data_IF_558624717369
#
_entry.id   IF_558624717369
#
_cell.length_a   1.000
_cell.length_b   1.000
_cell.length_c   1.000
_cell.angle_alpha   90.00
_cell.angle_beta   90.00
_cell.angle_gamma   90.00
#
_symmetry.space_group_name_H-M   'P 1'
#
loop_
_entity.id
_entity.type
_entity.pdbx_description
1 polymer ?
#
# COMPACT_ATOMS: atom_id res chain seq x y z
N UNK A 1 -29.00 37.89 1.94
CA UNK A 1 -28.56 36.93 1.71
C UNK A 1 -28.20 36.37 2.86
N UNK A 2 -28.71 34.64 3.33
CA UNK A 2 -28.26 33.33 4.25
C UNK A 2 -26.92 33.65 4.80
N UNK A 3 -26.78 34.23 6.20
CA UNK A 3 -25.36 34.43 6.31
C UNK A 3 -25.31 32.76 6.52
N UNK A 4 -23.56 32.55 5.79
CA UNK A 4 -22.89 31.12 6.02
C UNK A 4 -22.36 31.18 6.95
N UNK A 5 -22.56 29.78 7.93
CA UNK A 5 -21.96 29.51 8.78
C UNK A 5 -20.98 29.08 8.87
N UNK A 6 -19.81 29.78 9.00
CA UNK A 6 -18.44 29.23 8.74
C UNK A 6 -17.66 28.51 10.33
N UNK A 7 -18.37 28.49 11.07
CA UNK A 7 -18.34 28.13 12.45
C UNK A 7 -18.60 26.27 11.81
N UNK A 8 -19.81 26.14 11.05
CA UNK A 8 -20.03 24.15 11.33
C UNK A 8 -18.72 23.78 9.44
N UNK A 9 -18.49 24.44 9.01
CA UNK A 9 -17.57 24.70 7.69
C UNK A 9 -16.24 24.01 8.18
N UNK A 10 -15.23 24.88 9.17
CA UNK A 10 -14.65 24.97 10.21
C UNK A 10 -14.85 23.35 10.95
N UNK A 11 -15.57 23.24 11.46
CA UNK A 11 -15.86 21.91 12.66
C UNK A 11 -16.08 20.73 11.69
N UNK A 12 -15.99 20.53 10.20
CA UNK A 12 -15.89 19.96 9.20
C UNK A 12 -14.95 19.31 8.83
N UNK A 13 -13.66 20.95 8.27
CA UNK A 13 -12.43 20.53 7.67
C UNK A 13 -11.57 20.23 8.86
N UNK A 14 -11.96 20.03 10.19
CA UNK A 14 -11.29 20.24 11.33
C UNK A 14 -10.38 18.22 11.01
N UNK A 15 -11.70 17.59 11.35
CA UNK A 15 -11.59 15.67 11.23
C UNK A 15 -11.68 15.61 9.56
N UNK A 16 -11.59 16.20 8.58
CA UNK A 16 -11.11 15.56 7.06
C UNK A 16 -9.37 16.44 7.56
N UNK A 17 -9.09 17.46 7.44
CA UNK A 17 -7.58 18.01 7.52
C UNK A 17 -6.93 17.02 8.78
N UNK A 18 -7.32 16.43 9.57
CA UNK A 18 -6.92 15.08 10.53
C UNK A 18 -6.21 14.19 9.68
N UNK A 19 -7.52 13.70 9.35
CA UNK A 19 -7.46 12.52 8.43
C UNK A 19 -6.57 12.77 7.11
N UNK A 20 -6.55 14.01 6.37
CA UNK A 20 -5.20 14.14 4.97
C UNK A 20 -4.32 14.00 5.47
N UNK A 21 -3.79 14.65 6.40
CA UNK A 21 -2.50 14.75 7.11
C UNK A 21 -2.10 13.64 7.65
N UNK A 22 -2.97 12.46 7.99
CA UNK A 22 -2.73 10.95 8.40
C UNK A 22 -2.61 10.27 7.33
N UNK A 23 -3.48 10.73 6.17
CA UNK A 23 -3.20 9.82 4.59
C UNK A 23 -1.63 10.45 4.00
N UNK A 24 -1.52 11.67 4.21
CA UNK A 24 -0.18 11.88 3.79
C UNK A 24 0.97 11.86 4.54
N UNK A 25 1.13 11.81 5.99
CA UNK A 25 1.91 10.73 6.84
C UNK A 25 2.21 9.52 6.26
N UNK A 26 1.02 8.34 5.94
CA UNK A 26 1.66 7.12 5.47
C UNK A 26 1.89 6.92 4.11
N UNK A 27 2.02 8.26 3.48
CA UNK A 27 2.45 7.85 2.16
C UNK A 27 4.27 8.41 2.14
N UNK A 28 4.71 9.33 3.47
CA UNK A 28 6.40 9.42 3.52
C UNK A 28 6.97 7.89 3.98
N UNK A 29 7.24 7.59 2.76
CA UNK A 29 8.55 6.18 2.91
C UNK A 29 9.45 7.12 3.91
N UNK A 30 9.68 6.25 4.99
CA UNK A 30 10.89 6.41 5.75
C UNK A 30 11.61 4.73 5.33
N UNK A 31 13.13 5.15 4.55
CA UNK A 31 13.66 3.99 4.44
C UNK A 31 14.71 4.38 5.15
N UNK A 32 15.56 3.11 5.69
CA UNK A 32 17.09 2.09 6.44
C UNK A 32 16.20 1.72 8.07
N UNK A 33 17.23 2.01 8.67
CA UNK A 33 17.32 0.95 10.03
C UNK A 33 16.15 1.60 10.77
N UNK A 34 16.03 2.90 10.52
CA UNK A 34 14.95 3.46 11.75
C UNK A 34 13.38 3.39 11.01
N UNK A 35 13.35 3.06 9.50
CA UNK A 35 12.15 3.01 8.81
C UNK A 35 10.84 2.19 9.55
N UNK A 36 11.29 1.17 10.65
CA UNK A 36 10.43 0.12 11.08
C UNK A 36 10.42 0.76 12.27
N UNK A 37 10.48 1.52 12.87
CA UNK A 37 10.26 1.84 14.50
C UNK A 37 9.74 3.57 14.16
N UNK A 38 9.74 4.47 13.15
CA UNK A 38 8.99 5.35 12.50
C UNK A 38 7.75 4.54 12.36
N UNK A 39 7.72 3.60 11.46
CA UNK A 39 6.28 3.08 11.26
C UNK A 39 5.54 2.40 12.59
N UNK A 40 5.91 2.12 13.57
CA UNK A 40 5.37 1.55 14.68
C UNK A 40 4.98 2.99 15.41
N UNK A 41 5.73 3.99 15.42
CA UNK A 41 5.33 5.22 15.97
C UNK A 41 3.76 5.83 15.54
N UNK A 42 4.20 5.85 13.61
CA UNK A 42 2.92 5.95 12.93
C UNK A 42 1.57 5.12 13.40
N UNK A 43 1.88 4.09 13.36
CA UNK A 43 0.53 3.23 13.68
C UNK A 43 -0.02 3.57 15.12
N UNK A 44 0.63 3.45 16.13
CA UNK A 44 0.66 3.62 17.45
C UNK A 44 0.21 5.41 17.50
N UNK A 45 0.59 6.26 17.25
CA UNK A 45 0.17 7.78 17.20
C UNK A 45 -1.08 7.70 16.54
N UNK A 46 -1.43 6.49 15.15
CA UNK A 46 -2.93 7.17 14.48
C UNK A 46 -3.94 6.25 15.61
N UNK A 47 -3.95 5.38 15.93
CA UNK A 47 -4.46 4.29 17.09
C UNK A 47 -4.84 5.25 17.90
N UNK A 48 -3.68 5.79 19.04
CA UNK A 48 -4.12 7.04 20.13
C UNK A 48 -4.85 8.21 19.65
N UNK A 49 -4.47 9.24 18.78
CA UNK A 49 -5.03 10.38 18.71
C UNK A 49 -6.23 10.20 17.54
N UNK A 50 -5.91 9.33 16.50
CA UNK A 50 -7.12 8.55 15.53
C UNK A 50 -8.38 8.30 16.68
N UNK A 51 -8.06 7.07 16.79
CA UNK A 51 -9.01 6.58 18.24
C UNK A 51 -9.81 7.97 18.93
N UNK A 52 -8.62 8.32 20.25
CA UNK A 52 -9.15 9.57 20.23
C UNK A 52 -10.47 10.60 20.23
N UNK A 53 -9.78 11.03 18.65
CA UNK A 53 -10.55 12.07 18.01
C UNK A 53 -11.94 11.38 17.86
N UNK A 54 -11.66 9.92 17.22
CA UNK A 54 -12.93 9.11 16.93
C UNK A 54 -14.14 9.41 18.06
N UNK A 55 -14.10 8.42 18.99
CA UNK A 55 -14.59 8.32 20.14
C UNK A 55 -14.86 9.67 20.77
N UNK A 56 -14.64 11.05 20.52
CA UNK A 56 -14.64 12.22 21.27
C UNK A 56 -15.69 12.95 20.29
N UNK A 57 -15.79 12.49 18.79
CA UNK A 57 -16.42 13.31 17.64
C UNK A 57 -17.68 12.56 17.74
N UNK A 58 -17.38 11.02 17.80
CA UNK A 58 -19.11 9.85 18.60
C UNK A 58 -19.33 10.28 19.45
N UNK A 59 -19.10 10.35 20.61
CA UNK A 59 -20.02 10.58 22.01
C UNK A 59 -20.39 12.40 21.75
N UNK A 60 -19.95 13.05 21.41
CA UNK A 60 -20.14 14.53 21.55
C UNK A 60 -21.40 14.54 20.00
N UNK A 61 -21.32 13.97 19.24
CA UNK A 61 -22.56 14.05 18.14
C UNK A 61 -23.27 13.44 18.69
N UNK A 62 -23.63 12.11 19.23
CA UNK A 62 -24.58 11.02 19.61
C UNK A 62 -25.27 11.68 21.00
N UNK A 63 -24.31 12.67 22.17
CA UNK A 63 -24.86 13.28 22.90
C UNK A 63 -25.80 14.60 22.84
N UNK A 64 -25.41 15.02 21.27
CA UNK A 64 -25.90 16.32 21.09
C UNK A 64 -27.35 15.60 20.05
N UNK A 65 -27.79 14.50 19.53
CA UNK A 65 -28.42 13.98 19.05
C UNK A 65 -29.82 13.75 20.02
N UNK A 66 -29.16 12.85 21.28
CA UNK A 66 -30.09 12.46 22.56
C UNK A 66 -30.59 13.69 23.19
N UNK A 67 -30.13 15.29 23.09
CA UNK A 67 -30.01 16.36 23.37
C UNK A 67 -31.19 17.16 22.46
N UNK A 68 -31.54 16.88 21.42
CA UNK A 68 -32.29 17.22 20.49
C UNK A 68 -31.57 18.48 19.81
N UNK A 69 -30.55 18.68 20.04
CA UNK A 69 -29.89 19.93 19.49
C UNK A 69 -29.29 19.38 18.46
N UNK A 70 -29.13 20.62 17.50
CA UNK A 70 -28.32 20.31 15.98
C UNK A 70 -28.11 18.77 15.23
N UNK A 71 -29.82 18.13 15.44
CA UNK A 71 -29.59 16.58 14.84
C UNK A 71 -29.19 16.38 13.23
N UNK A 72 -29.63 17.27 12.87
CA UNK A 72 -29.13 17.40 10.89
C UNK A 72 -27.73 17.44 10.81
N UNK A 73 -27.18 18.20 11.41
CA UNK A 73 -25.42 18.39 11.04
C UNK A 73 -25.44 17.42 11.89
N UNK A 74 -25.34 16.87 13.43
CA UNK A 74 -25.00 15.79 14.20
C UNK A 74 -24.74 14.25 13.41
N UNK A 75 -26.02 14.22 12.51
CA UNK A 75 -26.11 13.22 11.51
C UNK A 75 -24.61 13.34 10.41
N UNK A 76 -24.86 14.16 9.84
CA UNK A 76 -24.28 14.58 8.88
C UNK A 76 -22.47 14.30 9.39
N UNK A 77 -22.15 14.58 10.25
CA UNK A 77 -20.54 14.54 11.32
C UNK A 77 -20.62 12.83 11.43
N UNK A 78 -21.56 12.19 11.95
CA UNK A 78 -21.61 10.57 12.12
C UNK A 78 -21.48 10.21 10.62
N UNK A 79 -21.98 10.35 9.84
CA UNK A 79 -22.34 10.05 8.85
C UNK A 79 -20.77 9.84 7.81
N UNK A 80 -20.40 11.40 8.17
CA UNK A 80 -18.46 11.26 7.53
C UNK A 80 -17.99 10.72 8.15
N UNK A 81 -18.29 10.48 9.70
CA UNK A 81 -17.30 9.89 10.43
C UNK A 81 -16.87 8.17 9.83
N UNK A 82 -18.04 7.54 9.81
CA UNK A 82 -18.20 6.30 9.21
C UNK A 82 -17.54 6.14 8.19
N UNK A 83 -18.14 6.75 7.00
CA UNK A 83 -17.38 6.49 5.86
C UNK A 83 -15.77 6.62 5.74
N UNK A 84 -15.31 7.79 6.43
CA UNK A 84 -13.97 7.96 6.57
C UNK A 84 -13.50 6.98 7.02
N UNK A 85 -13.67 5.82 8.72
CA UNK A 85 -13.13 5.02 9.09
C UNK A 85 -13.36 3.97 8.28
N UNK A 86 -14.42 3.81 7.28
CA UNK A 86 -14.66 2.25 6.72
C UNK A 86 -12.94 2.49 5.94
N UNK A 87 -12.98 3.66 4.88
CA UNK A 87 -11.80 3.98 3.95
C UNK A 87 -10.53 3.44 4.82
N UNK A 88 -10.44 4.59 6.33
CA UNK A 88 -9.28 4.76 6.72
C UNK A 88 -8.80 3.13 7.12
N UNK A 89 -9.67 1.74 7.28
CA UNK A 89 -10.00 0.74 8.07
C UNK A 89 -9.58 -0.12 6.21
N UNK A 90 -9.68 0.11 5.68
CA UNK A 90 -9.79 -0.35 4.08
C UNK A 90 -8.30 0.01 3.79
N UNK A 91 -7.50 1.21 4.41
CA UNK A 91 -6.51 1.13 3.58
C UNK A 91 -5.17 0.56 4.31
N UNK A 92 -5.71 0.02 5.82
CA UNK A 92 -4.70 -0.60 6.83
C UNK A 92 -4.91 -2.00 6.30
N UNK A 93 -6.35 -2.65 5.33
CA UNK A 93 -6.48 -4.00 5.44
C UNK A 93 -5.55 -4.11 3.77
N UNK A 94 -5.63 -3.05 2.71
CA UNK A 94 -4.39 -3.01 1.97
C UNK A 94 -3.31 -3.38 2.30
N UNK A 95 -2.92 -4.41 1.85
CA UNK A 95 -1.17 -5.22 2.70
C UNK A 95 -0.20 -4.72 2.11
N UNK A 96 0.09 -3.22 2.83
CA UNK A 96 1.68 -2.92 2.93
C UNK A 96 2.69 -4.20 3.50
N UNK A 97 3.09 -4.22 2.16
CA UNK A 97 4.52 -5.17 1.97
C UNK A 97 4.00 -6.55 2.75
N UNK A 98 3.36 -7.11 1.78
CA UNK A 98 3.21 -8.75 1.68
C UNK A 98 3.80 -9.93 2.14
N UNK A 99 4.72 -9.45 3.15
CA UNK A 99 5.36 -10.45 3.50
C UNK A 99 5.29 -10.10 4.59
N UNK A 100 5.04 -10.92 6.11
CA UNK A 100 5.47 -10.54 6.80
C UNK A 100 6.61 -11.11 8.00
N UNK A 101 7.00 -12.17 6.78
CA UNK A 101 8.34 -13.14 7.13
C UNK A 101 9.32 -11.95 6.21
N UNK A 102 10.88 -11.90 6.22
CA UNK A 102 11.91 -11.42 5.74
C UNK A 102 11.94 -11.81 4.88
N UNK A 103 11.70 -10.91 3.28
CA UNK A 103 12.11 -11.52 1.82
C UNK A 103 13.13 -12.21 1.93
N UNK A 104 13.28 -13.85 1.27
CA UNK A 104 14.45 -14.58 0.68
C UNK A 104 15.30 -13.78 -0.25
N UNK A 105 14.89 -13.70 -1.33
CA UNK A 105 15.34 -12.91 -2.77
C UNK A 105 14.49 -11.59 -3.15
N UNK A 106 15.15 -10.40 -3.55
CA UNK A 106 14.60 -9.41 -4.00
C UNK A 106 15.12 -9.10 -5.11
N UNK A 107 15.29 -8.83 -6.40
CA UNK A 107 15.12 -7.83 -7.47
C UNK A 107 14.52 -6.56 -7.58
N UNK A 108 15.37 -5.22 -8.12
CA UNK A 108 14.66 -4.17 -8.45
C UNK A 108 15.05 -3.66 -9.97
N UNK A 109 14.47 -2.72 -10.61
CA UNK A 109 15.12 -1.52 -11.24
C UNK A 109 14.89 -0.09 -11.10
N UNK A 110 14.95 0.86 -11.70
CA UNK A 110 15.19 2.09 -11.17
C UNK A 110 13.90 2.95 -11.46
N UNK A 111 13.13 2.10 -12.18
CA UNK A 111 12.19 2.46 -12.74
C UNK A 111 10.67 2.27 -11.48
N UNK A 112 11.24 1.10 -10.63
CA UNK A 112 10.43 0.60 -9.54
C UNK A 112 9.63 -0.71 -9.76
N UNK A 113 9.99 -1.29 -11.06
CA UNK A 113 9.99 -2.55 -10.82
C UNK A 113 10.37 -3.66 -10.16
N UNK A 114 9.79 -4.22 -9.05
CA UNK A 114 10.21 -5.06 -8.25
C UNK A 114 9.90 -6.70 -8.34
N UNK A 115 10.43 -7.60 -7.54
CA UNK A 115 10.21 -8.96 -7.81
C UNK A 115 11.00 -9.08 -6.35
N UNK A 116 9.90 -9.94 -5.45
CA UNK A 116 10.13 -10.15 -4.44
C UNK A 116 9.44 -11.24 -3.93
N UNK A 117 10.45 -12.31 -3.20
CA UNK A 117 10.16 -14.16 -3.01
C UNK A 117 10.07 -14.23 -1.22
N UNK A 118 9.39 -14.69 -0.62
CA UNK A 118 9.43 -14.98 0.55
C UNK A 118 7.97 -16.35 0.87
N UNK A 119 8.90 -17.71 2.01
CA UNK A 119 7.82 -18.50 1.61
C UNK A 119 7.37 -19.34 0.95
N UNK A 120 7.83 -19.52 -0.18
CA UNK A 120 7.13 -19.94 -1.17
C UNK A 120 5.90 -19.14 -2.12
N UNK A 121 5.78 -17.46 -1.93
CA UNK A 121 4.83 -16.86 -2.22
C UNK A 121 5.90 -15.57 -3.19
N UNK A 122 5.77 -14.98 -4.29
CA UNK A 122 6.00 -13.88 -4.60
C UNK A 122 5.07 -12.50 -4.84
N UNK A 123 5.70 -11.36 -4.87
CA UNK A 123 5.24 -10.57 -4.80
C UNK A 123 5.82 -9.81 -6.21
N UNK A 124 4.84 -9.57 -7.42
CA UNK A 124 5.85 -8.94 -8.62
C UNK A 124 4.76 -7.61 -8.99
N UNK A 125 5.70 -6.27 -8.37
CA UNK A 125 5.44 -5.14 -8.79
C UNK A 125 5.94 -4.40 -10.29
N UNK A 126 4.79 -3.89 -11.30
CA UNK A 126 5.47 -4.15 -12.29
C UNK A 126 5.08 -2.37 -12.72
N UNK A 127 5.61 -1.36 -13.04
CA UNK A 127 5.18 0.43 -13.18
C UNK A 127 5.29 0.47 -14.52
N UNK A 128 4.08 0.81 -14.94
CA UNK A 128 3.96 0.88 -16.19
C UNK A 128 3.79 2.85 -16.14
N UNK A 129 3.45 3.55 -17.41
CA UNK A 129 3.67 5.02 -17.87
C UNK A 129 2.47 6.02 -16.66
N UNK A 130 0.82 5.09 -16.45
CA UNK A 130 0.23 5.34 -15.98
C UNK A 130 -0.20 4.49 -14.56
N UNK A 131 0.01 3.35 -14.37
CA UNK A 131 -0.41 2.89 -13.14
C UNK A 131 0.40 1.72 -13.10
N UNK A 132 0.69 1.46 -11.77
CA UNK A 132 1.48 0.33 -10.81
C UNK A 132 0.34 -1.16 -10.67
N UNK A 133 1.03 -2.16 -11.34
CA UNK A 133 0.41 -3.51 -11.61
C UNK A 133 0.96 -4.39 -10.28
N UNK A 134 0.57 -5.02 -9.13
CA UNK A 134 0.88 -5.54 -8.16
C UNK A 134 0.45 -7.16 -8.53
N UNK A 135 1.06 -8.18 -8.94
CA UNK A 135 0.85 -9.19 -9.15
C UNK A 135 1.23 -10.12 -7.74
N UNK A 136 0.19 -11.52 -7.77
CA UNK A 136 0.77 -11.86 -6.16
C UNK A 136 0.81 -13.64 -6.79
N UNK A 137 1.29 -14.55 -5.98
CA UNK A 137 1.01 -16.07 -6.29
C UNK A 137 2.16 -16.72 -5.69
N UNK A 138 2.59 -18.08 -5.89
CA UNK A 138 3.48 -18.88 -5.86
C UNK A 138 4.42 -18.74 -6.66
N UNK A 139 5.74 -19.20 -6.24
CA UNK A 139 6.73 -19.39 -6.98
C UNK A 139 6.90 -20.70 -6.71
N UNK A 140 8.10 -21.28 -7.79
CA UNK A 140 8.97 -22.22 -7.83
C UNK A 140 10.77 -21.91 -8.00
N UNK A 141 11.53 -22.72 -7.45
CA UNK A 141 13.09 -21.85 -7.73
C UNK A 141 13.55 -23.40 -8.50
N UNK A 142 14.06 -23.54 -9.59
CA UNK A 142 14.85 -24.56 -10.21
C UNK A 142 15.72 -24.06 -10.45
N UNK A 143 17.16 -24.39 -9.83
CA UNK A 143 18.61 -23.97 -9.95
C UNK A 143 18.95 -22.29 -10.66
N UNK A 144 19.34 -22.18 -11.47
CA UNK A 144 19.46 -20.65 -12.13
C UNK A 144 17.86 -20.28 -12.35
N UNK A 145 16.66 -20.59 -12.83
CA UNK A 145 15.03 -20.01 -12.85
C UNK A 145 13.92 -20.00 -11.80
N UNK A 146 13.47 -19.16 -11.75
CA UNK A 146 11.96 -18.76 -11.44
C UNK A 146 11.06 -18.72 -11.99
N UNK A 147 10.40 -19.69 -11.60
CA UNK A 147 8.95 -19.95 -12.32
C UNK A 147 8.25 -19.53 -11.26
N UNK A 148 7.37 -18.12 -11.76
CA UNK A 148 5.78 -17.94 -11.46
C UNK A 148 4.23 -18.57 -11.65
N UNK A 149 3.42 -18.69 -10.82
CA UNK A 149 2.15 -19.05 -11.38
C UNK A 149 1.21 -18.02 -11.98
N UNK A 150 2.22 -17.56 -13.29
CA UNK A 150 1.47 -16.55 -14.02
C UNK A 150 0.68 -17.16 -14.50
N UNK A 151 -0.84 -17.00 -14.77
CA UNK A 151 -2.15 -17.17 -16.19
C UNK A 151 -1.21 -17.06 -17.67
N UNK A 152 -1.00 -15.78 -17.58
CA UNK A 152 -0.47 -15.22 -18.84
C UNK A 152 0.89 -14.29 -18.99
N UNK A 153 1.59 -14.82 -20.04
CA UNK A 153 2.44 -13.52 -20.23
C UNK A 153 2.33 -12.08 -20.73
N UNK A 154 3.06 -11.33 -20.71
CA UNK A 154 3.01 -9.84 -21.53
C UNK A 154 4.21 -9.26 -21.48
N UNK A 155 4.58 -9.09 -22.85
CA UNK A 155 5.84 -8.59 -22.92
C UNK A 155 6.32 -7.07 -22.37
N UNK A 156 4.92 -6.19 -23.28
CA UNK A 156 5.24 -4.88 -22.83
C UNK A 156 4.77 -4.29 -21.14
N UNK A 157 4.52 -5.93 -20.85
CA UNK A 157 3.94 -4.83 -19.11
C UNK A 157 5.23 -5.74 -18.11
N UNK A 158 6.49 -6.52 -19.12
CA UNK A 158 7.35 -7.53 -18.29
C UNK A 158 7.66 -8.07 -17.73
N UNK A 159 5.93 -9.08 -17.59
CA UNK A 159 5.48 -10.00 -17.25
C UNK A 159 5.59 -11.18 -18.08
N UNK A 160 6.40 -12.28 -17.36
CA UNK A 160 7.44 -13.45 -18.06
C UNK A 160 6.65 -14.65 -16.94
N UNK A 161 6.00 -15.77 -17.47
CA UNK A 161 5.99 -17.18 -16.27
C UNK A 161 7.24 -17.21 -15.56
N UNK A 162 8.59 -17.64 -16.17
CA UNK A 162 9.84 -17.07 -16.00
C UNK A 162 11.03 -16.65 -16.45
N UNK A 163 11.63 -17.05 -15.17
CA UNK A 163 13.03 -15.59 -14.91
C UNK A 163 14.45 -16.35 -15.01
N UNK A 164 15.32 -15.76 -15.30
CA UNK A 164 16.35 -16.46 -15.35
C UNK A 164 17.59 -15.50 -13.99
N UNK A 165 17.99 -16.53 -13.52
CA UNK A 165 19.43 -15.42 -12.60
C UNK A 165 20.40 -15.90 -13.04
N UNK A 166 20.75 -14.60 -13.82
CA UNK A 166 22.17 -14.69 -14.63
C UNK A 166 23.08 -13.51 -13.81
N UNK A 167 23.88 -13.52 -13.42
CA UNK A 167 24.88 -13.12 -12.42
C UNK A 167 24.41 -11.97 -11.14
N UNK A 168 24.26 -11.12 -11.53
CA UNK A 168 23.37 -9.74 -10.71
C UNK A 168 21.88 -9.49 -11.34
N UNK A 169 21.66 -9.87 -12.69
CA UNK A 169 20.48 -9.38 -13.41
C UNK A 169 19.48 -10.97 -13.30
N UNK A 170 18.08 -10.25 -13.38
CA UNK A 170 16.75 -11.40 -13.32
C UNK A 170 16.53 -11.19 -14.75
N UNK A 171 16.77 -11.74 -15.51
CA UNK A 171 15.97 -11.85 -17.12
C UNK A 171 14.53 -12.46 -17.50
N UNK A 172 13.67 -11.62 -18.18
CA UNK A 172 12.39 -12.89 -17.98
C UNK A 172 12.64 -13.71 -19.40
N UNK A 173 12.10 -14.39 -19.09
CA UNK A 173 12.04 -15.65 -20.48
C UNK A 173 10.59 -15.61 -20.96
N UNK A 174 10.37 -15.05 -22.39
CA UNK A 174 8.97 -15.59 -22.66
C UNK A 174 8.62 -16.51 -23.61
N UNK A 175 7.36 -17.14 -23.72
CA UNK A 175 6.97 -18.40 -24.18
C UNK A 175 7.26 -18.10 -26.02
N UNK A 176 6.93 -16.85 -26.42
CA UNK A 176 6.69 -16.37 -27.78
C UNK A 176 8.00 -16.18 -28.24
N UNK A 177 9.11 -16.41 -27.31
CA UNK A 177 10.33 -16.45 -28.74
C UNK A 177 10.82 -15.11 -28.59
N UNK A 178 9.97 -13.86 -28.49
CA UNK A 178 10.62 -12.42 -28.68
C UNK A 178 11.85 -12.43 -28.20
N UNK A 179 13.03 -11.81 -28.22
CA UNK A 179 14.09 -11.85 -28.23
C UNK A 179 13.91 -10.80 -26.49
N UNK A 180 14.12 -11.56 -25.68
CA UNK A 180 14.46 -11.47 -23.85
C UNK A 180 15.75 -10.54 -24.09
N UNK A 181 14.82 -9.34 -24.14
CA UNK A 181 15.74 -7.98 -23.98
C UNK A 181 17.00 -8.37 -23.37
N UNK A 182 18.44 -8.26 -23.76
CA UNK A 182 19.69 -8.34 -22.95
C UNK A 182 19.90 -7.80 -22.24
N UNK A 183 19.38 -6.70 -21.61
CA UNK A 183 19.29 -5.86 -20.75
C UNK A 183 18.58 -6.25 -19.71
N UNK A 184 19.37 -6.67 -18.94
CA UNK A 184 18.50 -6.99 -17.41
C UNK A 184 17.14 -6.65 -16.70
N UNK A 185 16.02 -7.44 -16.59
CA UNK A 185 14.96 -6.51 -16.24
C UNK A 185 15.10 -6.09 -15.00
N UNK A 186 15.49 -7.05 -14.12
CA UNK A 186 15.99 -6.34 -12.51
C UNK A 186 17.08 -6.56 -11.97
N UNK A 187 17.88 -5.75 -11.51
CA UNK A 187 19.01 -6.12 -10.65
C UNK A 187 18.83 -6.95 -9.17
N UNK A 188 19.68 -7.83 -9.15
CA UNK A 188 19.13 -8.42 -7.78
C UNK A 188 19.99 -7.67 -6.45
N UNK A 189 19.16 -7.67 -5.66
CA UNK A 189 20.13 -6.91 -4.17
C UNK A 189 19.92 -7.71 -3.51
N UNK A 190 19.34 -8.78 -3.05
CA UNK A 190 19.21 -9.61 -1.85
C UNK A 190 19.10 -11.00 -2.56
N UNK A 191 20.19 -12.12 -2.86
CA UNK A 191 19.64 -13.63 -3.03
C UNK A 191 19.47 -14.33 -1.88
N UNK A 192 18.90 -15.42 -2.51
CA UNK A 192 18.63 -16.38 -1.43
C UNK A 192 20.69 -17.08 -0.64
N UNK A 193 20.02 -16.84 0.34
CA UNK A 193 21.64 -17.99 1.06
C UNK A 193 20.83 -19.44 1.10
N UNK A 194 21.59 -19.72 0.31
CA UNK A 194 21.66 -21.57 0.43
C UNK A 194 22.16 -21.94 1.55
#
# INVERSE_FOLDING_TARGET
MKKTNYNLILKAIFPIGVLLFFILLSELRTEGNFGGLIGGFKVLFFLIAGAGIFLFTLIKNIGRIRKGKNIKESKIVLTVLVISTLIGVSSFWFPYDFFDKEPEFIATDVIGNKLTLADGSYMLKTREIEWTTIRRGKYQINSDTIKLDIDKERYLAKRAIKYLIQDENLIPIYSDGIETDSTGFLKIIRKIKN
#
